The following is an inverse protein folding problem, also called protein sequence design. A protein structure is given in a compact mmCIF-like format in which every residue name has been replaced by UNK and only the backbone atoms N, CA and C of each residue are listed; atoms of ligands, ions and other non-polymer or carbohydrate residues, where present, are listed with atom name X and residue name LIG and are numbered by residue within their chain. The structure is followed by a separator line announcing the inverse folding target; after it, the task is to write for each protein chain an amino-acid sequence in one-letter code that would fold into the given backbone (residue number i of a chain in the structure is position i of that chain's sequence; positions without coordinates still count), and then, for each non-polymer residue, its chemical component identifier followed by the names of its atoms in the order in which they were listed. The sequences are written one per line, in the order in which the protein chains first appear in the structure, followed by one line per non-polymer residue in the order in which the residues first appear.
data_IF_071083324784
#
_entry.id   IF_071083324784
#
_cell.length_a   1.000
_cell.length_b   1.000
_cell.length_c   1.000
_cell.angle_alpha   90.00
_cell.angle_beta   90.00
_cell.angle_gamma   90.00
#
_symmetry.space_group_name_H-M   'P 1'
#
loop_
_entity.id
_entity.type
_entity.pdbx_description
1 polymer ?
#
# COMPACT_ATOMS: atom_id res chain seq x y z
N UNK A 1 4.83 28.55 11.33
CA UNK A 1 4.10 27.13 11.61
C UNK A 1 5.25 25.73 11.90
N UNK A 2 5.38 25.46 12.72
CA UNK A 2 6.31 23.95 12.70
C UNK A 2 5.98 23.31 11.73
N UNK A 3 7.15 22.54 10.80
CA UNK A 3 6.51 21.29 9.73
C UNK A 3 6.34 20.40 10.85
N UNK A 4 5.15 19.61 10.00
CA UNK A 4 4.26 18.25 10.83
C UNK A 4 6.25 17.32 10.69
N UNK A 5 6.40 16.51 11.39
CA UNK A 5 7.30 15.37 11.69
C UNK A 5 6.29 14.37 11.86
N UNK A 6 6.84 13.14 10.72
CA UNK A 6 6.02 11.53 11.38
C UNK A 6 6.51 10.92 12.97
N UNK A 7 5.65 10.86 13.45
CA UNK A 7 5.75 10.03 14.74
C UNK A 7 6.58 8.75 14.09
N UNK A 8 6.16 7.92 13.17
CA UNK A 8 6.60 6.98 12.87
C UNK A 8 7.83 6.99 12.01
N UNK A 9 8.91 5.66 11.85
CA UNK A 9 10.30 5.91 11.56
C UNK A 9 10.11 5.78 9.92
N UNK A 10 10.72 6.40 9.08
CA UNK A 10 11.46 6.26 7.79
C UNK A 10 9.66 6.15 7.30
N UNK A 11 8.75 7.44 7.14
CA UNK A 11 8.00 7.71 5.84
C UNK A 11 8.37 7.63 4.64
N UNK A 12 7.62 6.76 4.16
CA UNK A 12 7.51 6.85 2.70
C UNK A 12 6.95 7.33 1.56
N UNK A 13 5.50 7.29 2.01
CA UNK A 13 4.54 7.70 0.59
C UNK A 13 3.20 8.73 1.89
N UNK A 14 2.60 9.31 1.24
CA UNK A 14 1.72 10.36 1.29
C UNK A 14 0.41 10.07 0.49
N UNK A 15 -0.64 9.96 0.62
CA UNK A 15 -2.12 10.03 -0.12
C UNK A 15 -2.88 10.77 0.63
N UNK A 16 -3.72 11.96 0.19
CA UNK A 16 -4.77 12.03 0.58
C UNK A 16 -5.83 11.88 0.20
N UNK A 17 -6.74 11.28 1.77
CA UNK A 17 -8.29 10.86 0.92
C UNK A 17 -9.28 12.06 0.77
N UNK A 18 -10.44 11.33 0.22
CA UNK A 18 -11.38 12.32 -0.25
C UNK A 18 -12.16 13.05 1.10
N UNK A 19 -11.57 12.86 2.34
CA UNK A 19 -11.80 13.52 3.35
C UNK A 19 -10.80 14.71 4.18
N UNK A 20 -9.92 14.74 3.05
CA UNK A 20 -8.49 15.59 3.48
C UNK A 20 -7.66 15.18 4.54
N UNK A 21 -8.24 14.08 5.24
CA UNK A 21 -7.22 13.33 5.89
C UNK A 21 -5.35 12.82 5.17
N UNK A 22 -4.64 13.03 5.68
CA UNK A 22 -2.82 12.32 5.20
C UNK A 22 -2.83 10.54 5.79
N UNK A 23 -3.29 9.79 5.18
CA UNK A 23 -2.54 8.86 4.90
C UNK A 23 -0.89 8.59 4.51
N UNK A 24 0.00 8.21 5.78
CA UNK A 24 1.25 8.48 5.60
C UNK A 24 1.54 6.96 5.53
N UNK A 25 2.32 6.26 4.62
CA UNK A 25 2.66 5.32 4.67
C UNK A 25 4.45 5.45 5.73
N UNK A 26 4.91 3.90 6.02
CA UNK A 26 5.93 4.12 6.62
C UNK A 26 6.46 2.36 6.88
N UNK A 27 8.10 2.81 7.16
CA UNK A 27 8.56 1.61 6.50
C UNK A 27 9.08 0.96 8.17
N UNK A 28 8.92 1.75 8.69
CA UNK A 28 9.53 1.00 10.29
C UNK A 28 11.21 1.03 10.50
N UNK A 29 11.51 -0.89 10.78
CA UNK A 29 12.73 -0.87 10.70
C UNK A 29 12.94 -1.87 9.54
N UNK A 30 12.74 -1.42 8.19
CA UNK A 30 12.74 -2.35 7.27
C UNK A 30 12.48 -3.66 7.26
N UNK A 31 12.21 -4.42 8.51
CA UNK A 31 11.67 -6.08 8.76
C UNK A 31 10.47 -6.09 8.57
N UNK A 32 9.69 -5.49 9.62
CA UNK A 32 8.39 -6.08 10.03
C UNK A 32 7.64 -4.81 11.10
N UNK A 33 8.01 -3.44 11.13
CA UNK A 33 7.91 -2.52 12.21
C UNK A 33 7.03 -1.10 11.07
N UNK A 34 6.81 -1.61 9.76
CA UNK A 34 5.96 -0.35 8.72
C UNK A 34 4.58 -0.52 9.24
N UNK A 35 3.56 0.41 8.32
CA UNK A 35 2.45 0.32 8.67
C UNK A 35 1.91 1.60 8.07
N UNK A 36 0.69 1.88 8.08
CA UNK A 36 -0.06 3.30 7.68
C UNK A 36 -0.48 3.62 8.78
N UNK A 37 -0.51 4.98 8.96
CA UNK A 37 -1.30 6.24 9.85
C UNK A 37 -2.28 7.22 9.15
N UNK A 38 -3.12 7.76 10.00
CA UNK A 38 -3.87 8.99 9.12
C UNK A 38 -3.69 9.92 10.13
N UNK A 39 -3.43 11.31 9.60
CA UNK A 39 -3.73 12.31 10.46
C UNK A 39 -4.28 13.64 10.12
N UNK A 40 -4.38 14.47 10.31
CA UNK A 40 -4.67 16.06 9.80
C UNK A 40 -3.60 16.52 9.05
N UNK A 41 -3.51 17.67 8.10
CA UNK A 41 -2.33 18.29 8.06
C UNK A 41 -1.56 18.63 8.36
N UNK A 42 -1.87 19.33 10.17
CA UNK A 42 -1.24 19.86 10.71
C UNK A 42 -0.77 18.79 11.55
N UNK A 43 -0.88 17.30 11.45
CA UNK A 43 -0.33 16.16 12.10
C UNK A 43 -0.79 15.98 13.58
N UNK A 44 -1.96 16.45 13.69
CA UNK A 44 -3.43 16.24 14.85
C UNK A 44 -4.00 14.67 14.33
N UNK A 45 -4.84 14.65 15.15
CA UNK A 45 -5.58 13.27 15.27
C UNK A 45 -5.34 12.10 14.42
N UNK A 46 -4.00 12.03 15.05
CA UNK A 46 -3.23 10.34 14.51
C UNK A 46 -3.97 9.37 14.74
N UNK A 47 -4.30 8.48 13.61
CA UNK A 47 -4.62 7.02 13.79
C UNK A 47 -4.02 6.02 13.14
N UNK A 48 -4.05 4.82 13.55
CA UNK A 48 -3.39 3.78 12.84
C UNK A 48 -4.68 3.11 12.28
N UNK A 49 -4.22 3.10 11.25
CA UNK A 49 -5.20 2.36 10.12
C UNK A 49 -4.35 0.84 9.46
N UNK A 50 -3.12 0.42 9.22
CA UNK A 50 -2.00 -0.36 9.52
C UNK A 50 -1.79 -0.07 10.54
N UNK A 51 -1.56 -1.30 11.89
CA UNK A 51 -0.33 -1.32 12.94
C UNK A 51 0.66 -2.09 12.79
N UNK A 52 1.26 -1.29 13.01
CA UNK A 52 2.82 -1.90 13.01
C UNK A 52 3.28 -2.77 13.91
N UNK A 53 3.08 -3.22 14.78
CA UNK A 53 3.27 -4.07 16.00
C UNK A 53 2.78 -5.49 15.81
N UNK A 54 1.10 -5.54 14.93
CA UNK A 54 0.15 -6.70 15.17
C UNK A 54 0.57 -7.18 13.12
N UNK A 55 1.53 -6.34 12.92
CA UNK A 55 1.60 -7.17 11.44
C UNK A 55 3.09 -7.53 11.06
N UNK A 56 3.01 -8.04 9.67
CA UNK A 56 4.67 -8.22 9.60
C UNK A 56 4.93 -7.33 8.60
N UNK A 57 4.08 -5.75 7.48
CA UNK A 57 4.36 -5.47 6.86
C UNK A 57 5.70 -4.10 6.71
N UNK A 58 6.14 -3.70 6.06
CA UNK A 58 6.76 -2.22 5.92
C UNK A 58 6.65 -1.61 4.73
N UNK A 59 5.42 -0.61 4.79
CA UNK A 59 4.31 -0.67 3.57
C UNK A 59 5.40 0.67 2.90
N UNK A 60 5.72 1.02 1.77
CA UNK A 60 6.07 2.22 1.39
C UNK A 60 5.54 2.80 0.45
N UNK A 61 4.18 2.53 -0.74
CA UNK A 61 3.39 3.47 -1.31
C UNK A 61 1.41 2.95 -0.95
N UNK A 62 0.96 3.15 -1.50
CA UNK A 62 -0.75 3.22 -1.24
C UNK A 62 -1.46 3.75 -2.62
N UNK A 63 -2.50 3.45 -2.72
CA UNK A 63 -3.41 4.23 -4.26
C UNK A 63 -4.73 3.78 -3.45
N UNK A 64 -5.40 4.72 -3.45
CA UNK A 64 -6.95 4.70 -2.70
C UNK A 64 -7.86 4.40 -4.09
N UNK A 65 -8.85 3.28 -4.30
CA UNK A 65 -9.70 3.59 -4.93
C UNK A 65 -10.77 4.68 -4.78
N UNK A 66 -12.49 4.02 -6.04
CA UNK A 66 -12.85 5.30 -5.58
C UNK A 66 -13.92 5.31 -4.45
N UNK A 67 -13.82 4.00 -4.00
CA UNK A 67 -15.16 4.01 -3.11
C UNK A 67 -14.26 4.30 -1.60
N UNK A 68 -12.81 4.13 -1.75
CA UNK A 68 -12.04 4.70 -0.35
C UNK A 68 -11.24 3.44 0.18
N UNK A 69 -11.25 2.36 -0.20
CA UNK A 69 -10.68 1.57 0.21
C UNK A 69 -9.00 1.40 -0.94
N UNK A 70 -8.24 0.87 -0.29
CA UNK A 70 -7.09 1.03 -1.12
C UNK A 70 -5.75 -0.37 -1.20
N UNK A 71 -5.22 -0.09 -2.46
CA UNK A 71 -4.19 -0.75 -2.27
C UNK A 71 -2.60 -0.60 -1.97
N UNK A 72 -1.90 -1.25 -1.02
CA UNK A 72 -0.73 -1.23 -0.45
C UNK A 72 0.29 -1.61 -0.99
N UNK A 73 1.51 -1.13 -0.99
CA UNK A 73 2.51 -2.25 -1.17
C UNK A 73 3.39 -2.58 0.19
N UNK A 74 3.62 -3.99 0.26
CA UNK A 74 4.58 -4.28 1.39
C UNK A 74 6.16 -4.26 0.36
N UNK A 75 7.09 -3.85 1.15
CA UNK A 75 8.41 -3.52 0.82
C UNK A 75 9.00 -4.20 1.41
N UNK A 76 9.18 -5.59 1.53
CA UNK A 76 10.11 -6.69 2.02
C UNK A 76 10.58 -7.29 1.27
N UNK A 77 12.02 -8.17 1.51
CA UNK A 77 12.76 -8.97 0.64
C UNK A 77 13.99 -8.41 0.55
N UNK A 78 14.38 -9.21 -0.98
CA UNK A 78 15.56 -8.67 -1.70
C UNK A 78 15.14 -9.44 -3.02
N UNK A 79 16.03 -9.65 -3.80
CA UNK A 79 16.18 -9.84 -5.36
C UNK A 79 15.63 -11.09 -5.50
N UNK A 80 16.30 -12.39 -4.54
CA UNK A 80 15.93 -13.65 -4.83
C UNK A 80 15.11 -13.98 -3.17
N UNK A 81 14.76 -13.28 -2.87
CA UNK A 81 13.89 -13.74 -1.33
C UNK A 81 12.67 -12.72 -1.40
N UNK A 82 11.62 -13.07 -2.32
CA UNK A 82 10.46 -12.08 -2.74
C UNK A 82 9.11 -12.09 -1.24
N UNK A 83 9.64 -11.44 -0.20
CA UNK A 83 9.02 -11.80 0.96
C UNK A 83 7.41 -10.45 0.90
N UNK A 84 7.75 -9.09 -0.37
CA UNK A 84 7.02 -8.54 -0.54
C UNK A 84 5.51 -9.15 -1.72
N UNK A 85 4.77 -7.73 -1.65
CA UNK A 85 3.48 -8.30 -1.97
C UNK A 85 2.42 -6.86 -2.42
N UNK A 86 1.45 -7.10 -2.94
CA UNK A 86 -0.11 -6.07 -2.57
C UNK A 86 -1.08 -6.52 -1.88
N UNK A 87 -1.33 -5.79 -1.47
CA UNK A 87 -2.93 -6.24 -0.07
C UNK A 87 -3.84 -4.98 -0.58
N UNK A 88 -4.98 -5.51 -0.93
CA UNK A 88 -6.30 -4.44 -0.97
C UNK A 88 -6.64 -4.44 1.03
N UNK A 89 -7.04 -3.03 1.26
CA UNK A 89 -8.02 -3.00 2.35
C UNK A 89 -9.23 -2.30 1.86
N UNK A 90 -10.38 -2.89 2.78
CA UNK A 90 -11.63 -2.62 2.20
C UNK A 90 -12.26 -0.77 2.89
N UNK A 91 -12.98 -0.28 2.46
CA UNK A 91 -13.13 1.33 2.09
C UNK A 91 -13.56 1.26 3.61
N UNK A 92 -13.74 0.42 4.70
CA UNK A 92 -14.21 0.33 5.90
C UNK A 92 -12.49 0.58 7.33
N UNK A 93 -11.84 -0.12 6.11
CA UNK A 93 -10.40 -0.30 6.81
C UNK A 93 -10.36 -1.87 7.57
N UNK A 94 -11.25 -2.69 7.86
CA UNK A 94 -11.50 -3.82 8.41
C UNK A 94 -10.87 -5.01 8.14
N UNK A 95 -10.93 -4.95 6.43
CA UNK A 95 -10.48 -6.22 5.63
C UNK A 95 -8.96 -6.18 5.39
N UNK A 96 -8.62 -6.76 5.23
CA UNK A 96 -6.96 -7.14 4.38
C UNK A 96 -6.74 -7.74 3.51
N UNK A 97 -6.86 -7.94 2.34
CA UNK A 97 -6.88 -9.23 1.23
C UNK A 97 -5.72 -8.75 0.33
N UNK A 98 -4.75 -10.11 0.69
CA UNK A 98 -3.41 -10.58 -0.44
C UNK A 98 -4.55 -10.46 -2.16
N UNK A 99 -3.67 -9.79 -2.44
CA UNK A 99 -4.17 -9.43 -4.38
C UNK A 99 -3.07 -10.46 -5.04
N UNK A 100 -1.29 -10.32 -4.99
CA UNK A 100 -0.21 -10.80 -5.29
C UNK A 100 0.71 -10.74 -4.51
N UNK A 101 1.34 -12.19 -3.90
CA UNK A 101 2.89 -12.17 -3.43
C UNK A 101 3.76 -12.67 -4.22
N UNK A 102 4.83 -12.65 -3.47
CA UNK A 102 5.93 -13.32 -3.87
C UNK A 102 6.72 -12.09 -5.13
N UNK A 103 6.87 -10.51 -4.79
CA UNK A 103 7.81 -9.55 -5.78
C UNK A 103 8.39 -9.58 -4.35
N UNK A 104 9.54 -9.08 -4.85
CA UNK A 104 10.91 -9.02 -4.28
C UNK A 104 11.32 -7.40 -4.42
N UNK A 105 10.48 -6.70 -3.22
CA UNK A 105 10.38 -5.32 -2.62
C UNK A 105 9.49 -5.08 -3.42
N UNK A 106 8.11 -4.95 -3.43
CA UNK A 106 7.24 -4.02 -4.07
C UNK A 106 7.32 -2.60 -3.15
N UNK A 107 7.20 -1.50 -4.42
CA UNK A 107 7.25 -0.13 -4.56
C UNK A 107 6.29 0.54 -4.91
N UNK A 108 6.23 0.92 -6.33
CA UNK A 108 5.39 2.38 -6.61
C UNK A 108 3.97 1.23 -6.72
N UNK A 109 2.85 2.26 -6.90
CA UNK A 109 1.52 1.31 -7.10
C UNK A 109 0.80 2.16 -7.57
N UNK A 110 -0.15 2.60 -8.76
CA UNK A 110 -1.24 2.94 -9.37
C UNK A 110 -2.17 2.52 -10.41
N UNK A 111 -3.54 2.26 -10.44
CA UNK A 111 -4.56 2.42 -10.20
C UNK A 111 -4.78 2.96 -11.93
N UNK A 112 -5.33 1.94 -12.97
CA UNK A 112 -5.73 2.58 -14.58
C UNK A 112 -7.18 3.36 -14.40
N UNK A 113 -7.35 4.69 -15.02
CA UNK A 113 -8.67 5.73 -14.57
C UNK A 113 -9.90 4.47 -14.19
N UNK A 114 -9.99 3.40 -14.95
CA UNK A 114 -11.23 2.54 -14.56
C UNK A 114 -11.15 1.46 -13.81
N UNK A 115 -9.91 1.73 -12.86
CA UNK A 115 -9.76 0.98 -11.85
C UNK A 115 -9.44 -0.97 -12.47
N UNK A 116 -9.37 -1.37 -13.31
CA UNK A 116 -9.53 -2.90 -13.85
C UNK A 116 -7.83 -3.20 -13.84
N UNK A 117 -7.19 -2.01 -13.80
CA UNK A 117 -5.58 -2.80 -13.92
C UNK A 117 -4.70 -2.09 -12.42
N UNK A 118 -4.48 -2.66 -12.11
CA UNK A 118 -3.04 -2.29 -11.16
C UNK A 118 -1.83 -2.73 -11.55
N UNK A 119 -1.35 -1.76 -11.70
CA UNK A 119 0.26 -1.74 -12.01
C UNK A 119 1.29 -1.23 -10.71
N UNK A 120 2.17 -2.05 -10.61
CA UNK A 120 3.41 -2.48 -9.52
C UNK A 120 4.52 -2.12 -10.02
N UNK A 121 5.39 -1.67 -9.64
CA UNK A 121 6.83 -1.95 -9.61
C UNK A 121 7.62 -2.66 -8.41
N UNK A 122 8.78 -3.45 -9.05
CA UNK A 122 9.40 -4.43 -8.17
C UNK A 122 10.74 -3.62 -7.83
N UNK A 123 11.03 -3.43 -7.29
CA UNK A 123 12.56 -2.27 -6.90
C UNK A 123 13.60 -3.27 -7.37
N UNK A 124 13.63 -4.67 -6.11
CA UNK A 124 14.94 -5.27 -6.38
C UNK A 124 15.35 -6.21 -7.65
N UNK A 125 14.17 -6.76 -8.08
CA UNK A 125 14.09 -7.14 -9.62
C UNK A 125 14.35 -6.76 -10.64
N UNK A 126 13.87 -5.42 -10.83
CA UNK A 126 13.93 -4.41 -12.37
C UNK A 126 12.62 -4.58 -12.66
N UNK A 127 11.65 -5.39 -12.44
CA UNK A 127 9.96 -5.55 -12.97
C UNK A 127 9.15 -4.75 -12.92
N UNK A 128 8.46 -4.63 -13.94
CA UNK A 128 7.39 -4.08 -13.72
C UNK A 128 6.09 -5.05 -14.37
N UNK A 129 5.16 -5.13 -13.34
CA UNK A 129 3.45 -5.78 -13.09
C UNK A 129 2.38 -4.68 -13.49
N UNK A 130 2.23 -5.43 -14.30
CA UNK A 130 0.47 -5.07 -14.94
C UNK A 130 -0.47 -6.32 -14.76
N UNK A 131 -1.39 -6.05 -13.90
CA UNK A 131 -2.68 -6.72 -13.32
C UNK A 131 -4.10 -6.65 -13.22
N UNK A 132 -4.52 -7.09 -14.18
CA UNK A 132 -6.15 -6.88 -14.33
C UNK A 132 -6.34 -7.75 -13.28
N UNK A 133 -7.91 -6.72 -12.67
CA UNK A 133 -8.35 -7.16 -12.16
C UNK A 133 -9.71 -7.40 -12.17
N UNK A 134 -10.81 -8.44 -11.55
CA UNK A 134 -12.11 -8.53 -12.10
C UNK A 134 -13.14 -7.21 -11.20
N UNK A 135 -14.26 -7.29 -11.71
CA UNK A 135 -14.87 -5.75 -11.36
C UNK A 135 -14.93 -5.96 -9.79
N UNK A 136 -14.77 -7.01 -8.68
CA UNK A 136 -15.16 -6.74 -7.20
C UNK A 136 -13.39 -6.26 -7.03
N UNK A 137 -12.46 -5.88 -8.07
CA UNK A 137 -11.29 -5.14 -7.46
C UNK A 137 -10.15 -5.95 -6.83
N UNK A 138 -10.38 -7.36 -6.49
CA UNK A 138 -9.72 -8.08 -5.27
C UNK A 138 -9.40 -9.61 -5.62
N UNK A 139 -9.97 -10.14 -7.18
CA UNK A 139 -9.91 -10.96 -7.91
C UNK A 139 -8.74 -10.80 -8.95
N UNK A 140 -8.04 -11.11 -9.46
CA UNK A 140 -6.99 -11.28 -10.65
C UNK A 140 -7.79 -11.88 -12.04
N UNK A 141 -7.82 -11.31 -12.56
CA UNK A 141 -8.56 -11.46 -14.28
C UNK A 141 -7.75 -13.16 -14.38
N UNK A 142 -8.25 -14.32 -14.90
CA UNK A 142 -7.75 -15.36 -15.58
C UNK A 142 -7.27 -15.33 -16.61
N UNK A 143 -6.32 -15.67 -17.01
CA UNK A 143 -5.10 -15.30 -18.05
C UNK A 143 -6.14 -16.11 -19.47
N UNK A 144 -6.31 -15.05 -20.69
CA UNK A 144 -6.65 -15.35 -21.36
C UNK A 144 -8.95 -15.00 -21.42
N UNK A 145 -8.92 -14.47 -20.53
CA UNK A 145 -10.33 -13.60 -20.50
C UNK A 145 -10.43 -12.37 -20.98
N UNK A 146 -11.13 -12.27 -21.76
CA UNK A 146 -11.72 -11.08 -22.21
C UNK A 146 -12.63 -10.59 -21.98
#
# INVERSE_FOLDING_TARGET
KRPFVSHKANPAAIKIHKDGRLFVCYLGDFKSTGGIFAATENGDNLQDIIEDLSTAYCIDDMVFDSKGGFYFTDFRGYSTNPLGGVYYVSPDFRTVTPIIQNISVANGIALSTDEKVLWVTETTANRLHRIALEDDGVTIQPFGAT
#
